data_IF_008894450037
#
_entry.id   IF_008894450037
#
_cell.length_a   1.000
_cell.length_b   1.000
_cell.length_c   1.000
_cell.angle_alpha   90.00
_cell.angle_beta   90.00
_cell.angle_gamma   90.00
#
_symmetry.space_group_name_H-M   'P 1'
#
loop_
_entity.id
_entity.type
_entity.pdbx_description
1 polymer ?
#
# COMPACT_ATOMS: atom_id res chain seq x y z
N UNK A 1 22.47 10.86 -6.82
CA UNK A 1 21.57 9.70 -7.81
C UNK A 1 20.58 8.92 -7.30
N UNK A 2 21.33 7.83 -6.77
CA UNK A 2 20.58 6.11 -6.31
C UNK A 2 20.27 7.07 -4.99
N UNK A 3 21.35 7.58 -3.95
CA UNK A 3 20.62 8.00 -2.39
C UNK A 3 19.40 8.96 -2.43
N UNK A 4 19.48 10.10 -3.30
CA UNK A 4 18.38 10.76 -3.62
C UNK A 4 17.25 10.10 -4.10
N UNK A 5 16.73 9.29 -4.51
CA UNK A 5 15.80 8.06 -4.87
C UNK A 5 15.11 7.13 -3.51
N UNK A 6 16.36 7.27 -2.60
CA UNK A 6 15.83 6.24 -1.59
C UNK A 6 15.59 7.10 -0.76
N UNK A 7 16.20 8.50 -0.72
CA UNK A 7 15.78 9.23 -0.10
C UNK A 7 14.58 10.09 0.25
N UNK A 8 13.92 10.26 -1.13
CA UNK A 8 11.89 10.28 -1.17
C UNK A 8 11.38 9.07 -1.33
N UNK A 9 12.18 7.88 -1.02
CA UNK A 9 10.90 6.57 -0.70
C UNK A 9 10.88 6.80 0.67
N UNK A 10 12.11 6.97 1.51
CA UNK A 10 12.30 7.24 2.67
C UNK A 10 11.03 8.36 3.17
N UNK A 11 10.71 9.35 2.90
CA UNK A 11 10.07 10.59 2.65
C UNK A 11 8.73 10.60 2.54
N UNK A 12 8.18 9.72 1.04
CA UNK A 12 7.14 9.25 1.14
C UNK A 12 6.52 7.85 1.70
N UNK A 13 7.18 7.10 2.09
CA UNK A 13 6.73 6.06 3.06
C UNK A 13 6.75 6.54 4.63
N UNK A 14 7.08 7.66 4.83
CA UNK A 14 6.74 8.53 6.29
C UNK A 14 5.84 8.88 6.22
N UNK A 15 5.30 9.68 4.83
CA UNK A 15 4.24 10.16 4.61
C UNK A 15 2.62 9.19 4.54
N UNK A 16 2.95 8.14 4.69
CA UNK A 16 2.41 6.89 4.25
C UNK A 16 1.61 7.04 2.76
N UNK A 17 2.44 7.72 1.78
CA UNK A 17 2.07 7.75 0.36
C UNK A 17 2.53 6.40 -0.12
N UNK A 18 1.44 5.74 -1.40
CA UNK A 18 2.04 4.60 -2.18
C UNK A 18 3.10 5.02 -2.97
N UNK A 19 4.16 4.63 -3.41
CA UNK A 19 5.06 4.34 -4.29
C UNK A 19 5.67 2.74 -4.68
N UNK A 20 5.99 2.85 -6.21
CA UNK A 20 6.75 1.93 -6.91
C UNK A 20 8.34 1.86 -6.51
N UNK A 21 8.96 1.42 -6.14
CA UNK A 21 10.24 1.15 -6.24
C UNK A 21 10.87 0.62 -7.59
N UNK A 22 11.31 1.33 -8.32
CA UNK A 22 11.86 0.13 -9.65
C UNK A 22 13.51 0.56 -9.57
N UNK A 23 14.23 -0.39 -10.18
CA UNK A 23 15.85 -0.90 -9.53
C UNK A 23 16.53 -1.68 -11.00
N UNK A 24 17.32 -1.55 -12.00
CA UNK A 24 17.70 -2.32 -12.57
C UNK A 24 19.11 -3.28 -11.96
N UNK A 25 18.14 -4.21 -12.11
CA UNK A 25 18.90 -5.66 -11.93
C UNK A 25 19.75 -6.51 -12.88
N UNK A 26 19.55 -6.29 -13.83
CA UNK A 26 20.36 -6.91 -14.88
C UNK A 26 20.56 -5.72 -16.15
N UNK A 27 21.46 -5.81 -16.61
CA UNK A 27 21.72 -5.29 -18.30
C UNK A 27 22.37 -5.97 -19.07
N UNK A 28 22.35 -5.36 -20.45
CA UNK A 28 22.91 -6.31 -21.23
C UNK A 28 23.83 -4.89 -22.59
N UNK A 29 24.84 -4.85 -22.81
CA UNK A 29 25.16 -3.77 -23.91
C UNK A 29 24.74 -3.67 -24.82
N UNK A 30 24.68 -2.97 -25.49
CA UNK A 30 24.80 -1.52 -25.10
C UNK A 30 23.44 -0.88 -24.50
N UNK A 31 23.57 -0.45 -23.22
CA UNK A 31 22.77 0.35 -22.48
C UNK A 31 23.31 1.49 -21.43
N UNK A 32 22.70 2.55 -21.42
CA UNK A 32 23.18 3.55 -20.52
C UNK A 32 22.95 2.95 -18.92
N UNK A 33 21.63 2.46 -18.93
CA UNK A 33 21.88 2.07 -17.48
C UNK A 33 22.55 0.97 -17.00
N UNK A 34 22.51 1.72 -15.69
CA UNK A 34 23.58 0.49 -14.93
C UNK A 34 23.15 -0.44 -13.65
N UNK A 35 23.53 -0.99 -13.20
CA UNK A 35 22.70 -2.26 -12.14
C UNK A 35 22.89 -1.15 -11.27
N UNK A 36 21.59 -1.34 -10.38
CA UNK A 36 21.28 -0.53 -9.07
C UNK A 36 21.17 0.79 -9.45
N UNK A 37 20.72 1.25 -10.96
CA UNK A 37 20.03 2.54 -11.21
C UNK A 37 18.65 2.30 -10.68
N UNK A 38 18.24 3.56 -10.00
CA UNK A 38 16.69 3.44 -9.50
C UNK A 38 15.88 4.89 -9.91
N UNK A 39 14.33 4.55 -10.05
CA UNK A 39 13.57 5.01 -9.82
C UNK A 39 12.23 5.30 -9.04
N UNK A 40 11.71 6.19 -7.86
CA UNK A 40 10.53 6.00 -7.74
C UNK A 40 9.05 6.64 -8.93
N UNK A 41 8.16 5.66 -8.69
CA UNK A 41 6.99 5.90 -9.58
C UNK A 41 5.59 6.59 -8.56
N UNK A 42 5.14 7.16 -8.63
CA UNK A 42 3.99 7.83 -7.76
C UNK A 42 2.55 7.36 -8.47
N UNK A 43 1.15 7.33 -7.62
CA UNK A 43 0.32 6.29 -7.96
C UNK A 43 -0.16 7.39 -8.98
N UNK A 44 -0.16 8.54 -8.77
CA UNK A 44 -0.39 9.52 -9.98
C UNK A 44 0.76 9.34 -11.86
N UNK A 45 1.61 8.77 -11.38
CA UNK A 45 2.66 8.67 -12.36
C UNK A 45 3.49 9.20 -12.82
N UNK A 46 4.28 10.10 -11.62
CA UNK A 46 5.31 10.84 -11.82
C UNK A 46 6.38 9.98 -11.70
N UNK A 47 7.38 10.42 -12.61
CA UNK A 47 9.03 9.12 -12.49
C UNK A 47 9.59 10.19 -12.01
N UNK A 48 10.67 9.62 -10.36
CA UNK A 48 11.68 10.08 -10.50
C UNK A 48 12.70 9.67 -10.24
N UNK A 49 14.02 9.77 -10.90
CA UNK A 49 14.89 8.92 -11.42
C UNK A 49 15.40 8.63 -12.04
N UNK A 50 16.22 7.52 -12.61
CA UNK A 50 16.75 6.86 -13.71
C UNK A 50 16.40 5.41 -14.18
N UNK A 51 16.48 5.04 -15.33
CA UNK A 51 16.96 3.58 -15.48
C UNK A 51 17.08 3.26 -16.84
N UNK A 52 18.17 4.42 -17.36
CA UNK A 52 18.50 4.04 -18.82
C UNK A 52 18.13 4.70 -19.73
N UNK A 53 17.39 5.85 -19.76
CA UNK A 53 16.77 6.89 -20.70
C UNK A 53 15.71 6.87 -20.33
N UNK A 54 15.00 7.88 -21.59
CA UNK A 54 13.11 7.67 -21.99
C UNK A 54 12.95 6.69 -22.48
N UNK A 55 13.25 5.57 -23.07
CA UNK A 55 12.64 4.46 -23.64
C UNK A 55 12.03 3.75 -22.83
N UNK A 56 12.93 3.33 -21.65
CA UNK A 56 12.36 2.58 -20.69
C UNK A 56 11.13 3.28 -19.84
N UNK A 57 11.05 4.42 -19.56
CA UNK A 57 10.17 5.34 -18.15
C UNK A 57 8.81 4.93 -19.28
N UNK A 58 8.10 4.88 -19.93
CA UNK A 58 6.61 4.47 -20.74
C UNK A 58 6.17 3.08 -19.90
N UNK A 59 6.83 2.10 -20.37
CA UNK A 59 6.57 0.46 -19.57
C UNK A 59 6.60 0.53 -18.31
N UNK A 60 7.68 0.98 -17.66
CA UNK A 60 8.18 1.11 -15.85
C UNK A 60 7.20 1.80 -15.46
N UNK A 61 6.69 3.22 -16.01
CA UNK A 61 5.07 3.81 -15.12
C UNK A 61 4.11 2.52 -15.69
N UNK A 62 3.63 1.60 -16.57
CA UNK A 62 2.64 1.26 -16.69
C UNK A 62 3.17 0.27 -15.62
N UNK A 63 3.91 -0.07 -15.61
CA UNK A 63 3.82 -1.43 -14.90
C UNK A 63 4.06 -1.03 -13.34
N UNK A 64 4.46 -0.29 -12.92
CA UNK A 64 4.42 0.30 -11.61
C UNK A 64 3.14 0.47 -11.63
N UNK A 65 2.30 1.07 -11.96
CA UNK A 65 0.89 1.87 -11.60
C UNK A 65 -0.06 0.45 -11.38
N UNK A 66 0.49 -0.76 -12.67
CA UNK A 66 -0.10 -1.82 -12.38
C UNK A 66 0.23 -2.54 -10.92
N UNK A 67 1.60 -2.72 -10.31
CA UNK A 67 2.19 -3.32 -9.32
C UNK A 67 1.35 -2.46 -8.10
N UNK A 68 1.18 -1.45 -8.30
CA UNK A 68 0.75 -0.92 -7.05
C UNK A 68 -0.94 -0.89 -7.27
N UNK A 69 -1.95 -1.50 -8.10
CA UNK A 69 -3.26 -1.38 -7.92
C UNK A 69 -3.04 -3.06 -7.55
N UNK A 70 -2.19 -3.89 -8.00
CA UNK A 70 -2.87 -5.38 -7.42
C UNK A 70 -1.53 -6.13 -6.46
N UNK A 71 -1.09 -4.74 -5.59
CA UNK A 71 0.00 -5.03 -4.28
C UNK A 71 1.02 -6.07 -4.88
N UNK A 72 1.12 -6.46 -6.31
CA UNK A 72 2.70 -7.38 -6.79
C UNK A 72 3.23 -6.86 -7.15
N UNK A 73 4.62 -7.50 -6.78
CA UNK A 73 5.79 -7.02 -7.73
C UNK A 73 6.09 -7.50 -8.85
N UNK A 74 6.81 -7.09 -10.01
CA UNK A 74 7.08 -7.20 -11.08
C UNK A 74 8.44 -7.14 -11.35
N UNK A 75 9.10 -8.58 -12.09
CA UNK A 75 10.04 -8.04 -12.77
C UNK A 75 10.03 -8.36 -14.86
N UNK A 76 10.52 -7.15 -14.87
CA UNK A 76 10.48 -6.87 -16.08
C UNK A 76 11.65 -6.52 -16.79
N UNK A 77 11.42 -7.30 -18.31
CA UNK A 77 12.22 -7.09 -19.38
C UNK A 77 12.40 -6.66 -20.29
N UNK A 78 13.20 -4.85 -20.86
CA UNK A 78 12.70 -3.99 -21.94
C UNK A 78 14.25 -4.71 -22.66
N UNK A 79 13.66 -5.51 -24.00
CA UNK A 79 15.08 -6.00 -24.87
C UNK A 79 14.29 -5.60 -26.64
N UNK A 80 15.02 -5.86 -27.52
CA UNK A 80 14.64 -6.06 -28.88
C UNK A 80 13.87 -6.66 -29.12
N UNK A 81 14.36 -7.86 -28.89
CA UNK A 81 13.16 -9.02 -29.43
C UNK A 81 13.06 -10.12 -28.13
N UNK A 82 11.39 -9.98 -28.09
CA UNK A 82 10.98 -10.24 -27.10
C UNK A 82 10.75 -11.83 -26.62
N UNK A 83 11.08 -12.63 -27.88
CA UNK A 83 10.67 -13.90 -28.09
C UNK A 83 12.47 -14.34 -28.27
N UNK A 84 13.21 -13.84 -27.96
CA UNK A 84 14.83 -14.53 -27.53
C UNK A 84 15.41 -14.84 -26.37
N UNK A 85 14.04 -14.12 -25.36
CA UNK A 85 14.15 -13.97 -23.80
C UNK A 85 12.85 -14.54 -22.76
N UNK A 86 11.69 -14.60 -23.63
CA UNK A 86 10.21 -14.91 -22.67
C UNK A 86 10.42 -16.66 -22.87
N UNK A 87 10.84 -17.11 -23.62
CA UNK A 87 10.95 -18.78 -22.91
C UNK A 87 11.84 -19.67 -22.09
N UNK A 88 13.13 -18.36 -21.69
CA UNK A 88 14.11 -19.07 -21.00
C UNK A 88 14.18 -18.63 -19.56
N UNK A 89 13.42 -17.19 -19.40
CA UNK A 89 13.37 -16.93 -17.75
C UNK A 89 12.28 -16.99 -17.07
N UNK A 90 11.77 -18.05 -16.51
CA UNK A 90 10.35 -17.79 -15.35
C UNK A 90 10.04 -16.47 -14.43
N UNK A 91 9.20 -15.91 -14.85
CA UNK A 91 8.35 -14.96 -13.98
C UNK A 91 9.15 -13.41 -14.21
N UNK A 92 9.92 -12.94 -15.47
CA UNK A 92 10.48 -12.38 -16.45
C UNK A 92 9.08 -12.00 -17.26
N UNK A 93 8.37 -10.82 -17.20
CA UNK A 93 7.56 -10.03 -18.51
C UNK A 93 8.51 -9.34 -19.18
N UNK A 94 8.47 -9.96 -20.69
CA UNK A 94 9.28 -8.94 -21.23
C UNK A 94 8.74 -8.18 -22.41
N UNK A 95 8.87 -6.94 -22.33
CA UNK A 95 8.23 -6.02 -22.89
C UNK A 95 9.33 -5.49 -24.76
N UNK A 96 8.91 -5.04 -25.43
CA UNK A 96 9.70 -5.03 -27.07
C UNK A 96 10.41 -3.41 -26.42
N UNK A 97 11.40 -2.89 -26.96
CA UNK A 97 12.72 -1.61 -26.39
C UNK A 97 11.71 -1.05 -27.93
N UNK A 98 11.52 0.72 -27.46
CA UNK A 98 11.45 1.42 -28.14
C UNK A 98 12.59 1.77 -29.14
N UNK A 99 13.99 1.90 -28.29
CA UNK A 99 15.02 2.28 -29.05
C UNK A 99 15.86 1.37 -29.53
N UNK A 100 16.45 1.66 -31.13
CA UNK A 100 17.61 1.02 -31.50
C UNK A 100 18.84 0.13 -31.26
N UNK A 101 18.79 0.53 -29.90
CA UNK A 101 20.55 0.64 -29.23
C UNK A 101 20.79 -0.97 -29.38
N UNK A 102 19.76 -1.84 -29.27
CA UNK A 102 20.31 -3.04 -29.05
C UNK A 102 20.64 -3.89 -27.97
N UNK A 103 20.96 -3.22 -26.59
CA UNK A 103 20.79 -3.69 -25.36
C UNK A 103 19.82 -4.46 -24.67
N UNK A 104 19.86 -4.80 -23.85
CA UNK A 104 18.84 -5.24 -22.47
C UNK A 104 18.80 -4.50 -21.46
N UNK A 105 17.66 -4.57 -20.78
CA UNK A 105 17.59 -4.37 -19.42
C UNK A 105 16.44 -5.19 -18.22
N UNK A 106 16.77 -5.42 -17.41
CA UNK A 106 15.43 -5.89 -16.47
C UNK A 106 15.62 -5.28 -15.11
N UNK A 107 14.35 -4.98 -14.90
CA UNK A 107 13.95 -4.17 -14.27
C UNK A 107 12.89 -4.82 -13.08
N UNK A 108 12.92 -4.84 -11.68
CA UNK A 108 12.50 -4.58 -10.16
C UNK A 108 11.92 -4.14 -10.30
N UNK A 109 10.49 -4.25 -10.37
CA UNK A 109 9.50 -3.03 -9.90
C UNK A 109 8.41 -3.88 -8.41
N UNK A 110 9.03 -3.15 -7.64
CA UNK A 110 8.57 -3.58 -6.27
C UNK A 110 7.39 -2.33 -5.51
N UNK A 111 5.84 -2.34 -5.26
CA UNK A 111 5.19 -1.61 -4.78
C UNK A 111 5.09 -1.78 -3.03
N UNK A 112 5.72 -0.69 -2.63
CA UNK A 112 5.35 0.33 -1.86
C UNK A 112 4.37 0.89 -1.41
N UNK A 113 3.74 -0.01 -0.11
CA UNK A 113 2.07 0.80 0.16
C UNK A 113 2.17 0.89 1.66
N UNK A 114 1.25 2.08 2.40
CA UNK A 114 1.10 2.33 3.78
C UNK A 114 0.40 0.42 4.27
N UNK A 115 0.73 1.23 6.07
CA UNK A 115 0.14 -0.69 6.71
C UNK A 115 -1.39 -0.49 6.33
N UNK A 116 -1.93 -1.34 6.76
CA UNK A 116 -3.09 -1.21 5.91
C UNK A 116 -3.90 -0.86 7.36
N UNK A 117 -4.96 0.02 7.36
CA UNK A 117 -5.59 0.61 8.58
C UNK A 117 -6.51 0.14 9.62
N UNK A 118 -7.03 -0.01 10.42
CA UNK A 118 -7.60 -1.06 11.45
C UNK A 118 -8.72 0.68 12.40
N UNK A 119 -9.70 0.14 12.20
CA UNK A 119 -10.32 1.00 12.97
C UNK A 119 -10.79 0.50 14.10
N UNK A 120 -10.88 0.34 15.38
CA UNK A 120 -11.91 -0.26 16.65
C UNK A 120 -12.15 0.72 17.43
N UNK A 121 -13.73 0.63 16.90
CA UNK A 121 -14.69 0.96 17.83
C UNK A 121 -14.71 0.69 19.32
N UNK A 122 -14.76 1.02 20.40
CA UNK A 122 -15.05 0.64 21.82
C UNK A 122 -13.82 0.20 22.53
N UNK A 123 -14.09 0.36 23.66
CA UNK A 123 -12.69 -0.36 24.98
C UNK A 123 -12.88 -1.39 25.26
N UNK A 124 -13.84 -2.58 24.61
CA UNK A 124 -14.22 -3.48 25.15
C UNK A 124 -12.79 -4.86 25.35
N UNK A 125 -12.59 -5.87 26.19
CA UNK A 125 -11.49 -6.56 26.01
C UNK A 125 -11.32 -7.08 24.88
N UNK A 126 -12.60 -7.60 23.63
CA UNK A 126 -12.41 -8.04 22.75
C UNK A 126 -11.73 -7.35 21.70
N UNK A 127 -12.17 -5.75 21.95
CA UNK A 127 -11.43 -4.08 21.25
C UNK A 127 -9.84 -4.10 21.41
N UNK A 128 -9.74 -4.51 22.71
CA UNK A 128 -7.99 -4.34 23.09
C UNK A 128 -7.14 -5.49 22.69
N UNK A 129 -7.75 -7.02 22.44
CA UNK A 129 -6.94 -8.34 22.05
C UNK A 129 -6.84 -8.09 20.85
N UNK A 130 -8.32 -7.37 20.15
CA UNK A 130 -8.00 -7.48 18.81
C UNK A 130 -6.95 -6.35 18.17
N UNK A 131 -7.07 -5.07 18.80
CA UNK A 131 -5.72 -4.15 18.66
C UNK A 131 -4.60 -4.96 19.18
N UNK A 132 -3.96 -5.14 19.62
CA UNK A 132 -2.78 -6.24 20.03
C UNK A 132 -2.38 -7.03 18.36
N UNK A 133 -3.45 -8.14 18.71
CA UNK A 133 -2.94 -9.23 17.50
C UNK A 133 -3.17 -8.22 15.79
N UNK A 134 -3.25 -7.06 15.77
CA UNK A 134 -3.52 -6.07 14.98
C UNK A 134 -2.29 -5.77 14.71
N UNK A 135 -1.98 -5.64 15.24
CA UNK A 135 -0.30 -4.40 15.76
C UNK A 135 0.51 -5.42 15.29
N UNK A 136 0.56 -6.64 15.77
CA UNK A 136 1.63 -7.59 15.38
C UNK A 136 1.31 -8.16 14.20
N UNK A 137 0.36 -7.90 13.27
CA UNK A 137 0.05 -7.95 11.45
C UNK A 137 -0.01 -6.81 11.02
N UNK A 138 0.71 -6.53 11.55
CA UNK A 138 1.65 -4.61 10.66
C UNK A 138 0.57 -3.92 10.42
N UNK A 139 -0.94 -3.92 10.92
CA UNK A 139 -2.26 -2.97 10.56
C UNK A 139 -1.56 -1.75 11.85
N UNK A 140 -2.03 -0.61 11.09
CA UNK A 140 -2.06 0.49 11.21
C UNK A 140 -3.30 0.91 12.53
N UNK A 141 -3.15 0.46 13.71
CA UNK A 141 -4.42 0.45 14.42
C UNK A 141 -4.94 1.91 14.87
N UNK A 142 -6.24 2.05 15.38
CA UNK A 142 -6.80 3.40 15.63
C UNK A 142 -7.89 2.98 16.37
N UNK A 143 -7.51 3.42 17.73
CA UNK A 143 -8.93 3.19 18.91
C UNK A 143 -9.81 3.92 19.00
N UNK A 144 -10.75 3.88 18.52
CA UNK A 144 -12.33 5.00 18.66
C UNK A 144 -13.15 5.06 20.11
N UNK A 145 -12.82 5.85 20.49
CA UNK A 145 -13.22 5.70 22.61
C UNK A 145 -13.36 6.84 23.02
N UNK A 146 -14.48 7.28 23.64
CA UNK A 146 -14.24 8.76 24.24
C UNK A 146 -13.41 8.03 25.41
N UNK A 147 -13.41 6.62 25.70
CA UNK A 147 -12.13 6.59 26.92
C UNK A 147 -11.18 5.27 26.44
N UNK A 148 -10.46 5.78 25.14
CA UNK A 148 -9.61 5.32 24.68
C UNK A 148 -8.34 5.82 25.07
N UNK A 149 -7.17 5.25 25.70
CA UNK A 149 -6.16 5.82 26.28
C UNK A 149 -4.93 4.68 26.03
N UNK A 150 -3.72 5.24 26.06
CA UNK A 150 -2.59 4.52 25.98
C UNK A 150 -2.63 3.15 26.84
N UNK A 151 -2.94 3.15 28.01
CA UNK A 151 -2.99 2.24 29.29
C UNK A 151 -4.19 0.96 28.69
N UNK A 152 -4.90 1.24 27.59
CA UNK A 152 -6.20 0.63 27.56
C UNK A 152 -5.53 -0.14 25.97
N UNK A 153 -5.25 0.78 25.20
CA UNK A 153 -4.40 0.58 23.97
C UNK A 153 -2.64 0.60 23.69
N UNK A 154 -2.06 0.62 23.90
CA UNK A 154 -0.98 0.16 24.01
C UNK A 154 -0.11 0.30 22.97
N UNK A 155 -0.34 -0.57 21.91
CA UNK A 155 -0.20 -0.73 20.72
C UNK A 155 -0.70 -0.28 19.59
N UNK A 156 -1.85 0.86 20.16
CA UNK A 156 -2.48 1.86 18.97
C UNK A 156 -1.64 2.35 18.55
N UNK A 157 -1.42 2.81 16.96
CA UNK A 157 -0.73 4.19 16.65
C UNK A 157 -1.30 5.37 16.81
N UNK A 158 -3.00 5.22 16.76
CA UNK A 158 -3.69 6.23 17.37
C UNK A 158 -4.51 6.31 18.02
N UNK A 159 -5.19 7.22 18.92
CA UNK A 159 -6.44 7.28 19.94
C UNK A 159 -7.20 8.13 19.80
N UNK A 160 -8.31 7.82 19.16
CA UNK A 160 -9.71 8.88 18.80
C UNK A 160 -10.79 9.22 19.61
N UNK A 161 -10.73 10.19 20.26
CA UNK A 161 -11.91 10.04 21.63
C UNK A 161 -13.55 10.79 21.31
N UNK A 162 -12.93 11.05 19.87
CA UNK A 162 -14.43 10.79 19.17
C UNK A 162 -14.71 10.39 17.69
N UNK A 163 -15.83 10.04 17.63
CA UNK A 163 -15.98 9.81 16.24
C UNK A 163 -16.25 10.36 15.20
N UNK A 164 -16.42 11.78 15.35
CA UNK A 164 -16.53 13.18 14.64
C UNK A 164 -14.80 13.39 13.65
N UNK A 165 -13.71 12.85 15.12
CA UNK A 165 -12.60 12.81 14.87
C UNK A 165 -12.06 12.20 13.75
N UNK A 166 -12.74 10.73 13.55
CA UNK A 166 -12.34 10.34 12.91
C UNK A 166 -12.06 10.43 10.94
N UNK A 167 -10.49 10.36 10.33
CA UNK A 167 -10.30 10.97 9.06
C UNK A 167 -10.98 10.02 8.47
N UNK A 168 -11.22 10.90 7.45
CA UNK A 168 -11.70 9.65 6.06
C UNK A 168 -10.06 9.18 5.47
N UNK A 169 -10.28 7.86 5.17
CA UNK A 169 -9.13 7.71 3.87
C UNK A 169 -9.08 8.42 2.97
N UNK A 170 -7.53 8.90 2.29
CA UNK A 170 -7.39 10.23 1.47
C UNK A 170 -7.58 10.03 0.10
N UNK A 171 -7.55 8.82 -0.56
CA UNK A 171 -7.71 7.88 -1.30
C UNK A 171 -8.68 7.04 -1.32
N UNK A 172 -9.19 6.33 -2.93
CA UNK A 172 -10.31 4.80 -3.15
C UNK A 172 -8.93 3.98 -3.04
N UNK A 173 -7.83 3.84 -3.14
CA UNK A 173 -7.05 2.50 -2.43
C UNK A 173 -6.85 2.46 -1.35
N UNK A 174 -6.30 3.81 -0.14
CA UNK A 174 -6.91 4.30 0.99
C UNK A 174 -7.79 3.07 2.01
N UNK A 175 -9.19 3.62 1.15
CA UNK A 175 -10.58 2.85 1.48
C UNK A 175 -10.66 1.49 1.32
N UNK A 176 -10.04 0.58 0.27
CA UNK A 176 -9.66 -0.58 0.00
C UNK A 176 -8.90 -0.91 1.28
N UNK A 177 -8.07 -0.46 1.97
CA UNK A 177 -7.00 -0.90 2.71
C UNK A 177 -7.44 -0.39 4.06
N UNK A 178 -8.88 0.03 4.08
CA UNK A 178 -8.76 0.59 5.22
C UNK A 178 -10.05 -0.88 6.04
N UNK A 179 -10.21 -0.66 7.23
CA UNK A 179 -11.05 -1.84 8.16
C UNK A 179 -11.42 -1.51 9.30
N UNK A 180 -12.72 -1.52 9.45
CA UNK A 180 -13.43 -1.21 11.00
C UNK A 180 -14.19 -2.34 11.52
N UNK A 181 -13.99 -2.16 13.17
CA UNK A 181 -14.64 -3.22 13.62
C UNK A 181 -15.35 -2.14 14.94
N UNK A 182 -16.31 -2.59 15.05
CA UNK A 182 -16.94 -1.96 16.24
C UNK A 182 -17.34 -3.28 17.31
N UNK A 183 -16.90 -2.84 18.56
CA UNK A 183 -16.72 -3.63 19.64
C UNK A 183 -16.95 -2.57 20.63
N UNK A 184 -18.03 -2.48 20.95
CA UNK A 184 -18.41 -1.43 21.94
C UNK A 184 -19.27 -1.76 23.03
N UNK A 185 -19.47 -3.08 22.12
CA UNK A 185 -20.67 -3.75 23.79
C UNK A 185 -21.82 -3.47 23.62
N UNK A 186 -22.37 -2.30 22.69
CA UNK A 186 -23.63 -1.90 23.27
C UNK A 186 -23.99 -0.75 23.44
N UNK A 187 -23.18 -0.10 24.10
CA UNK A 187 -22.92 1.68 24.33
C UNK A 187 -23.15 2.50 23.41
N UNK A 188 -22.75 1.87 22.13
CA UNK A 188 -22.72 2.99 20.91
C UNK A 188 -22.40 2.15 19.21
N UNK A 189 -23.14 1.18 19.26
CA UNK A 189 -22.80 0.16 18.43
C UNK A 189 -23.27 0.73 16.91
N UNK A 190 -25.01 1.22 16.96
CA UNK A 190 -25.15 2.40 15.54
C UNK A 190 -24.26 3.28 15.09
N UNK A 191 -23.98 4.38 16.38
CA UNK A 191 -22.93 5.60 16.40
C UNK A 191 -21.53 5.13 15.54
N UNK A 192 -21.10 3.73 16.25
CA UNK A 192 -19.68 3.42 15.26
C UNK A 192 -19.79 3.03 13.90
N UNK A 193 -20.97 2.20 14.06
CA UNK A 193 -21.42 1.36 12.79
C UNK A 193 -21.74 2.42 11.58
N UNK A 194 -22.39 3.52 12.21
CA UNK A 194 -22.39 4.53 11.13
C UNK A 194 -21.74 5.67 10.70
N UNK A 195 -20.85 5.83 11.47
CA UNK A 195 -19.36 6.40 11.46
C UNK A 195 -18.24 5.51 10.23
N UNK A 196 -18.06 3.89 10.69
CA UNK A 196 -17.36 3.27 10.29
C UNK A 196 -17.39 3.26 8.93
N UNK A 197 -19.20 3.31 8.38
CA UNK A 197 -19.76 3.28 7.15
C UNK A 197 -19.41 4.07 6.40
N UNK A 198 -19.62 5.33 6.85
CA UNK A 198 -19.39 6.37 6.13
C UNK A 198 -17.95 6.59 5.17
N UNK A 199 -16.64 5.87 6.35
CA UNK A 199 -15.79 6.00 5.70
C UNK A 199 -15.24 5.04 4.57
N UNK A 200 -16.17 4.14 3.86
CA UNK A 200 -16.23 3.45 2.82
C UNK A 200 -15.51 1.97 3.12
N UNK A 201 -14.80 1.49 3.86
CA UNK A 201 -13.51 0.93 4.24
C UNK A 201 -13.93 -0.55 3.55
N UNK A 202 -13.14 -1.40 3.26
CA UNK A 202 -13.03 -2.48 2.31
C UNK A 202 -13.84 -3.56 3.31
N UNK A 203 -13.59 -3.12 4.95
CA UNK A 203 -15.12 -4.39 5.43
C UNK A 203 -15.10 -3.46 6.74
N UNK A 204 -16.28 -3.54 7.45
CA UNK A 204 -16.98 -3.36 8.24
C UNK A 204 -17.78 -4.77 8.88
N UNK A 205 -16.90 -5.05 10.16
CA UNK A 205 -17.48 -6.01 10.98
C UNK A 205 -18.02 -5.37 13.07
N UNK A 206 -19.20 -6.25 13.05
CA UNK A 206 -19.75 -5.72 14.32
C UNK A 206 -19.79 -6.34 15.05
N UNK A 207 -18.82 -6.65 16.32
CA UNK A 207 -19.14 -7.25 17.60
C UNK A 207 -20.22 -7.79 18.14
N UNK A 208 -21.28 -8.26 17.66
CA UNK A 208 -22.53 -8.48 18.67
C UNK A 208 -22.89 -10.03 18.09
N UNK A 209 -23.95 -10.90 19.70
CA UNK A 209 -24.92 -11.47 19.28
C UNK A 209 -25.78 -11.06 17.42
N UNK A 210 -26.15 -12.17 17.23
CA UNK A 210 -27.64 -12.18 16.07
C UNK A 210 -28.43 -11.11 16.05
N UNK A 211 -28.83 -11.41 17.76
CA UNK A 211 -30.06 -10.66 18.64
C UNK A 211 -29.59 -9.41 18.54
N UNK A 212 -28.76 -8.94 19.30
CA UNK A 212 -28.30 -7.68 19.43
C UNK A 212 -27.75 -6.98 18.32
N UNK A 213 -27.36 -7.79 16.73
CA UNK A 213 -27.53 -6.97 15.63
C UNK A 213 -28.39 -6.66 15.13
N UNK A 214 -29.57 -7.57 15.14
CA UNK A 214 -30.67 -7.48 14.74
C UNK A 214 -31.87 -6.09 14.86
N UNK A 215 -31.21 -5.82 16.17
CA UNK A 215 -31.83 -4.29 16.87
C UNK A 215 -31.24 -2.96 16.62
N UNK A 216 -30.07 -3.30 15.70
CA UNK A 216 -29.33 -1.91 15.02
C UNK A 216 -30.24 -1.50 14.27
N UNK A 217 -30.70 0.13 14.21
CA UNK A 217 -31.00 0.56 13.03
C UNK A 217 -30.56 1.35 11.90
#
# INVERSE_FOLDING_TARGET
>A
MRTDILQLASELAGRSEAFALATVVRREPPSSARVGDSAVVTPDGEFHGWLGGSCTRPTVIREALAALADEKPRLIGIVRDPDSISHTRPGLTVFPMACHSGGSVEIYIEPLLPARRLLIFGVSPTARALARLAAVLGYRVEAVDPEASETLFPDAGRLVTSDASVEPPGSAQDASRCFAVVATLGQRDEEAAWTASRLMPAYVGVVASRKRFGQMR
#
